data_IF_877941421446
#
_entry.id   IF_877941421446
#
_cell.length_a   1.000
_cell.length_b   1.000
_cell.length_c   1.000
_cell.angle_alpha   90.00
_cell.angle_beta   90.00
_cell.angle_gamma   90.00
#
_symmetry.space_group_name_H-M   'P 1'
#
loop_
_entity.id
_entity.type
_entity.pdbx_description
1 polymer ?
#
# COMPACT_ATOMS: atom_id res chain seq x y z
N UNK A 1 -18.61 26.79 -30.86
CA UNK A 1 -17.66 27.13 -29.84
C UNK A 1 -18.73 26.42 -28.48
N UNK A 2 -18.60 24.80 -28.28
CA UNK A 2 -17.63 24.37 -27.11
C UNK A 2 -18.36 24.94 -25.86
N UNK A 3 -19.11 24.07 -25.60
CA UNK A 3 -19.26 23.12 -24.11
C UNK A 3 -18.91 23.76 -22.76
N UNK A 4 -19.85 23.75 -21.82
CA UNK A 4 -19.85 23.55 -20.59
C UNK A 4 -21.17 23.63 -19.77
N UNK A 5 -22.13 22.47 -19.67
CA UNK A 5 -22.08 22.10 -18.02
C UNK A 5 -23.35 20.98 -18.23
N UNK A 6 -22.35 20.13 -17.46
CA UNK A 6 -22.68 18.75 -17.12
C UNK A 6 -22.37 17.97 -16.01
N UNK A 7 -22.45 18.85 -14.70
CA UNK A 7 -22.22 18.29 -13.63
C UNK A 7 -23.27 18.74 -12.47
N UNK A 8 -24.69 18.55 -12.65
CA UNK A 8 -25.56 18.87 -11.70
C UNK A 8 -26.80 18.07 -11.49
N UNK A 9 -26.72 16.75 -12.57
CA UNK A 9 -28.27 16.39 -12.77
C UNK A 9 -28.11 14.57 -12.38
N UNK A 10 -27.32 14.05 -11.65
CA UNK A 10 -27.12 12.68 -11.53
C UNK A 10 -28.17 12.23 -9.88
N UNK A 11 -28.72 13.05 -8.81
CA UNK A 11 -28.78 12.85 -7.42
C UNK A 11 -30.08 13.43 -7.13
N UNK A 12 -31.50 13.49 -8.58
CA UNK A 12 -32.69 13.56 -8.13
C UNK A 12 -33.51 12.65 -9.41
N UNK A 13 -33.30 11.80 -9.75
CA UNK A 13 -33.86 11.15 -10.48
C UNK A 13 -34.53 9.82 -9.85
N UNK A 14 -33.75 9.23 -8.64
CA UNK A 14 -34.53 8.22 -7.57
C UNK A 14 -35.74 8.60 -6.86
N UNK A 15 -36.16 9.67 -6.65
CA UNK A 15 -37.52 9.53 -5.80
C UNK A 15 -38.86 9.85 -6.21
N UNK A 16 -39.20 10.04 -8.02
CA UNK A 16 -40.37 10.36 -7.88
C UNK A 16 -40.83 9.74 -9.11
N UNK A 17 -40.76 8.24 -9.28
CA UNK A 17 -41.22 7.50 -9.90
C UNK A 17 -42.36 6.10 -9.25
N UNK A 18 -43.44 6.70 -8.72
CA UNK A 18 -44.52 6.14 -8.40
C UNK A 18 -44.65 4.07 -9.38
N UNK A 19 -44.67 2.89 -9.01
CA UNK A 19 -44.45 1.69 -9.68
C UNK A 19 -45.42 1.89 -10.77
N UNK A 20 -45.07 1.30 -12.19
CA UNK A 20 -45.43 0.53 -12.84
C UNK A 20 -44.97 -0.38 -13.03
N UNK A 21 -44.86 -1.58 -12.53
CA UNK A 21 -43.75 -2.67 -12.35
C UNK A 21 -44.96 -3.56 -13.89
N UNK A 22 -44.46 -4.12 -14.30
CA UNK A 22 -44.69 -5.11 -15.38
C UNK A 22 -45.65 -6.42 -14.69
N UNK A 23 -47.15 -6.45 -15.28
CA UNK A 23 -47.35 -7.21 -14.68
C UNK A 23 -47.15 -8.45 -15.16
N UNK A 24 -46.99 -9.64 -14.68
CA UNK A 24 -46.33 -11.23 -15.66
C UNK A 24 -47.30 -12.15 -15.93
N UNK A 25 -47.48 -12.29 -17.20
CA UNK A 25 -48.41 -13.09 -18.26
C UNK A 25 -47.77 -14.49 -18.25
N UNK A 26 -48.57 -15.63 -17.78
CA UNK A 26 -48.08 -17.06 -18.36
C UNK A 26 -47.46 -16.66 -19.58
N UNK A 27 -46.30 -17.17 -19.72
CA UNK A 27 -45.54 -17.29 -21.05
C UNK A 27 -44.55 -16.22 -21.43
N UNK A 28 -43.89 -15.02 -20.46
CA UNK A 28 -42.62 -13.87 -20.04
C UNK A 28 -41.85 -14.85 -19.49
N UNK A 29 -41.51 -16.23 -19.81
CA UNK A 29 -40.10 -16.86 -19.81
C UNK A 29 -39.23 -16.37 -21.38
N UNK A 30 -37.70 -15.62 -21.22
CA UNK A 30 -36.82 -15.86 -21.41
C UNK A 30 -36.56 -17.29 -22.39
N UNK A 31 -37.05 -17.00 -24.01
CA UNK A 31 -37.00 -17.89 -24.94
C UNK A 31 -35.82 -19.38 -24.32
N UNK A 32 -35.65 -20.04 -23.47
CA UNK A 32 -34.53 -21.29 -23.09
C UNK A 32 -34.85 -22.18 -23.81
N UNK A 33 -34.92 -22.15 -25.41
CA UNK A 33 -34.89 -23.11 -26.51
C UNK A 33 -33.28 -23.72 -26.42
N UNK A 34 -32.74 -23.32 -25.91
CA UNK A 34 -31.57 -24.55 -25.48
C UNK A 34 -31.71 -25.46 -24.75
N UNK A 35 -31.37 -27.39 -24.84
CA UNK A 35 -31.67 -28.21 -24.01
C UNK A 35 -30.76 -27.75 -22.53
N UNK A 36 -30.82 -28.21 -21.61
CA UNK A 36 -29.86 -27.82 -20.70
C UNK A 36 -28.14 -28.90 -20.59
N UNK A 37 -28.66 -30.27 -21.96
CA UNK A 37 -27.87 -30.69 -22.24
C UNK A 37 -26.46 -30.02 -22.99
N UNK A 38 -27.00 -28.59 -23.56
CA UNK A 38 -25.79 -27.72 -24.54
C UNK A 38 -25.51 -26.63 -23.42
N UNK A 39 -26.01 -26.19 -22.77
CA UNK A 39 -25.70 -25.48 -21.54
C UNK A 39 -24.47 -26.23 -20.48
N UNK A 40 -24.61 -27.02 -20.28
CA UNK A 40 -23.60 -28.16 -19.85
C UNK A 40 -22.68 -28.56 -20.57
N UNK A 41 -22.80 -28.45 -22.06
CA UNK A 41 -21.58 -28.84 -22.63
C UNK A 41 -20.82 -27.66 -22.67
N UNK A 42 -21.26 -26.43 -22.76
CA UNK A 42 -20.83 -24.86 -23.05
C UNK A 42 -19.78 -25.14 -21.92
N UNK A 43 -20.15 -25.50 -20.50
CA UNK A 43 -19.50 -25.44 -19.21
C UNK A 43 -18.55 -26.56 -19.25
N UNK A 44 -18.46 -27.88 -19.88
CA UNK A 44 -17.26 -28.79 -19.85
C UNK A 44 -16.38 -28.79 -20.98
N UNK A 45 -16.34 -28.08 -22.10
CA UNK A 45 -15.69 -28.07 -23.29
C UNK A 45 -14.92 -26.46 -22.54
N UNK A 46 -14.97 -25.90 -21.99
CA UNK A 46 -14.50 -24.51 -21.18
C UNK A 46 -13.65 -24.81 -19.98
N UNK A 47 -13.33 -26.60 -19.54
CA UNK A 47 -13.27 -26.87 -18.42
C UNK A 47 -11.58 -26.96 -18.55
N UNK A 48 -10.47 -26.43 -19.14
CA UNK A 48 -9.47 -27.26 -19.30
C UNK A 48 -9.36 -27.37 -17.89
N UNK A 49 -8.77 -28.87 -18.33
CA UNK A 49 -8.91 -29.64 -16.55
C UNK A 49 -6.93 -29.42 -16.33
N UNK A 50 -6.99 -28.58 -15.69
CA UNK A 50 -5.42 -28.06 -15.58
C UNK A 50 -5.30 -29.14 -14.26
N UNK A 51 -4.23 -29.79 -14.76
CA UNK A 51 -3.75 -31.00 -13.85
C UNK A 51 -3.03 -30.62 -12.40
N UNK A 52 -3.03 -31.15 -11.51
CA UNK A 52 -2.80 -31.09 -10.11
C UNK A 52 -1.31 -29.92 -10.25
N UNK A 53 -0.19 -30.23 -11.36
CA UNK A 53 0.67 -29.97 -12.13
C UNK A 53 0.98 -28.47 -12.21
N UNK A 54 -0.11 -28.67 -13.10
CA UNK A 54 -0.88 -26.55 -13.87
C UNK A 54 -1.01 -25.85 -12.52
N UNK A 55 -2.12 -26.34 -11.81
CA UNK A 55 -2.09 -25.56 -10.51
C UNK A 55 -0.65 -25.07 -9.63
N UNK A 56 0.63 -25.47 -9.81
CA UNK A 56 1.44 -25.27 -9.61
C UNK A 56 2.81 -24.66 -10.07
N UNK A 57 2.76 -23.06 -10.05
CA UNK A 57 3.68 -22.47 -10.37
C UNK A 57 4.81 -22.25 -9.87
N UNK A 58 6.13 -23.10 -9.98
CA UNK A 58 7.32 -22.61 -9.33
C UNK A 58 7.57 -21.48 -9.03
N UNK A 59 7.51 -20.44 -10.19
CA UNK A 59 8.10 -19.03 -9.82
C UNK A 59 6.99 -18.27 -9.29
N UNK A 60 5.78 -19.09 -8.90
CA UNK A 60 4.23 -18.59 -7.86
C UNK A 60 4.09 -19.05 -7.35
N UNK A 61 4.97 -20.16 -6.36
CA UNK A 61 4.00 -20.60 -5.18
C UNK A 61 2.69 -20.50 -4.37
N UNK A 62 1.93 -21.40 -4.38
CA UNK A 62 0.48 -21.55 -3.73
C UNK A 62 -0.52 -20.02 -4.54
N UNK A 63 -0.66 -20.23 -5.67
CA UNK A 63 -0.99 -19.49 -6.83
C UNK A 63 -2.05 -20.50 -8.12
N UNK A 64 -3.18 -20.03 -7.74
CA UNK A 64 -3.72 -20.89 -8.68
C UNK A 64 -3.93 -19.84 -10.08
N UNK A 65 -4.62 -20.67 -11.18
CA UNK A 65 -4.55 -20.08 -12.45
C UNK A 65 -6.46 -18.67 -12.25
N UNK A 66 -6.50 -18.02 -12.51
CA UNK A 66 -7.35 -17.46 -12.94
C UNK A 66 -8.79 -17.79 -14.31
N UNK A 67 -9.39 -18.47 -14.39
CA UNK A 67 -10.36 -19.31 -15.28
C UNK A 67 -10.20 -17.95 -16.39
N UNK A 68 -10.33 -18.51 -17.63
CA UNK A 68 -10.60 -17.78 -18.99
C UNK A 68 -9.43 -16.51 -19.02
N UNK A 69 -8.34 -16.90 -18.55
CA UNK A 69 -6.33 -16.23 -18.80
C UNK A 69 -5.71 -16.61 -18.59
N UNK A 70 -4.66 -16.16 -18.75
CA UNK A 70 -2.93 -16.59 -18.53
C UNK A 70 -3.00 -16.07 -17.03
N UNK A 71 -3.80 -15.44 -16.59
CA UNK A 71 -3.14 -14.82 -14.86
C UNK A 71 -3.29 -15.77 -13.93
N UNK A 72 -2.68 -15.49 -13.05
CA UNK A 72 -2.28 -16.36 -11.66
C UNK A 72 -2.71 -15.75 -10.97
N UNK A 73 -3.30 -15.90 -9.50
CA UNK A 73 -3.36 -15.14 -8.17
C UNK A 73 -3.00 -16.27 -7.46
N UNK A 74 -2.64 -15.33 -6.24
CA UNK A 74 -2.39 -15.85 -4.63
C UNK A 74 -2.88 -15.20 -3.64
N UNK A 75 -3.52 -15.75 -2.75
CA UNK A 75 -4.10 -14.45 -1.40
C UNK A 75 -3.05 -15.05 -0.73
N UNK A 76 -2.68 -14.12 0.36
CA UNK A 76 -1.81 -14.27 1.52
C UNK A 76 -2.30 -13.11 2.23
N UNK A 77 -1.38 -12.99 3.25
CA UNK A 77 -1.80 -12.68 4.68
C UNK A 77 -1.61 -13.41 6.33
N UNK A 78 -1.94 -13.60 7.02
CA UNK A 78 -1.71 -13.55 8.20
C UNK A 78 -3.27 -13.30 9.61
N UNK A 79 -3.51 -13.70 10.24
CA UNK A 79 -3.98 -13.52 11.44
C UNK A 79 -2.95 -13.39 12.65
N UNK A 80 -3.00 -12.11 13.66
CA UNK A 80 -2.59 -12.11 14.25
C UNK A 80 -3.26 -11.16 15.49
N UNK A 81 -2.85 -11.77 16.70
CA UNK A 81 -3.52 -10.97 18.60
C UNK A 81 -2.35 -10.74 18.98
N UNK A 82 -2.31 -9.15 19.03
CA UNK A 82 -1.17 -8.94 19.96
C UNK A 82 -1.76 -8.57 21.32
N UNK A 83 -0.83 -8.43 22.73
CA UNK A 83 -0.98 -8.72 23.90
C UNK A 83 0.09 -7.79 24.05
N UNK A 84 -0.37 -6.89 25.03
CA UNK A 84 0.64 -5.51 25.05
C UNK A 84 0.44 -5.09 26.64
N UNK A 85 1.36 -5.09 27.73
CA UNK A 85 1.58 -5.35 29.32
C UNK A 85 2.87 -3.95 29.00
N UNK A 86 1.68 -2.90 29.56
CA UNK A 86 2.54 -1.89 29.48
C UNK A 86 2.34 -0.90 31.47
N UNK A 87 3.29 -1.17 31.94
CA UNK A 87 3.80 -0.57 33.62
C UNK A 87 3.31 0.49 34.03
N UNK A 88 3.82 1.44 32.89
CA UNK A 88 3.86 3.11 33.63
C UNK A 88 3.11 3.97 32.28
N UNK A 89 2.65 3.33 31.35
CA UNK A 89 1.46 3.73 30.54
C UNK A 89 1.97 4.45 29.22
N UNK A 90 1.65 3.85 28.24
CA UNK A 90 2.45 5.32 26.79
C UNK A 90 0.97 6.03 26.46
N UNK A 91 1.44 6.94 25.30
CA UNK A 91 0.03 7.56 24.92
C UNK A 91 -0.84 6.89 23.76
N UNK A 92 0.18 5.92 23.06
CA UNK A 92 -0.75 4.78 22.56
C UNK A 92 -0.45 3.64 23.09
N UNK A 93 -1.64 2.96 23.18
CA UNK A 93 -1.79 1.43 23.55
C UNK A 93 -1.90 0.54 22.25
N UNK A 94 -1.59 0.62 20.88
CA UNK A 94 -1.50 -0.23 19.90
C UNK A 94 0.08 -0.64 20.16
N UNK A 95 0.52 0.36 20.18
CA UNK A 95 2.39 0.03 19.55
C UNK A 95 3.33 0.99 20.16
N UNK A 96 4.18 1.01 20.30
CA UNK A 96 5.76 1.72 20.91
C UNK A 96 6.40 2.68 20.21
N UNK A 97 5.96 3.92 19.91
CA UNK A 97 6.48 5.31 19.24
C UNK A 97 6.55 5.71 20.15
N UNK A 98 7.94 6.32 20.34
CA UNK A 98 9.37 6.88 20.92
C UNK A 98 8.17 8.35 20.91
N UNK A 99 7.64 8.74 20.53
CA UNK A 99 7.04 10.51 20.51
C UNK A 99 5.63 10.48 21.57
N UNK A 100 5.28 9.56 21.76
CA UNK A 100 4.51 8.76 23.02
C UNK A 100 4.82 8.18 24.17
N UNK A 101 5.94 8.33 24.05
CA UNK A 101 6.50 8.20 25.72
C UNK A 101 6.35 9.25 26.31
N UNK A 102 5.33 9.31 27.76
CA UNK A 102 5.15 10.57 29.03
C UNK A 102 6.47 11.15 29.24
N UNK A 103 6.53 12.68 28.77
CA UNK A 103 7.45 13.85 29.77
C UNK A 103 6.28 14.61 30.67
N UNK A 104 6.90 14.55 32.11
CA UNK A 104 6.33 14.99 32.75
C UNK A 104 6.43 16.72 32.54
N UNK A 105 4.92 17.27 32.51
CA UNK A 105 4.52 18.63 31.95
C UNK A 105 4.18 18.88 30.42
N UNK A 106 4.19 17.73 29.70
CA UNK A 106 4.13 17.61 28.42
C UNK A 106 2.12 18.13 27.94
N UNK A 107 1.96 18.62 28.97
CA UNK A 107 0.60 19.17 28.73
C UNK A 107 -0.48 17.96 28.32
N UNK A 108 -0.42 16.56 28.08
CA UNK A 108 -1.33 15.38 28.33
C UNK A 108 -1.33 14.92 29.45
N UNK A 109 -2.47 14.51 29.56
CA UNK A 109 -3.00 13.82 30.58
C UNK A 109 -1.96 12.46 31.17
N UNK A 110 -2.08 13.10 32.43
CA UNK A 110 -1.01 11.42 33.49
C UNK A 110 -1.26 10.27 32.75
N UNK A 111 -0.44 9.36 32.24
CA UNK A 111 -0.79 7.68 31.79
C UNK A 111 -0.47 7.03 33.44
N UNK A 112 -0.80 5.46 33.22
CA UNK A 112 -0.76 4.97 34.15
C UNK A 112 -0.91 3.54 33.13
N UNK A 113 -0.10 2.29 34.33
CA UNK A 113 -0.17 0.73 33.58
C UNK A 113 -1.36 0.67 33.18
N UNK A 114 -1.40 -0.52 31.68
CA UNK A 114 -2.77 -0.77 31.08
C UNK A 114 -2.05 -2.33 30.39
N UNK A 115 -2.78 -2.82 30.37
CA UNK A 115 -3.06 -4.19 29.43
C UNK A 115 -4.04 -3.54 28.06
N UNK A 116 -3.99 -4.00 26.92
CA UNK A 116 -4.18 -4.37 25.49
C UNK A 116 -3.83 -5.31 25.00
N UNK A 117 -5.36 -6.01 24.52
CA UNK A 117 -5.08 -6.73 23.18
C UNK A 117 -5.96 -6.42 21.73
N UNK A 118 -5.74 -6.84 20.62
CA UNK A 118 -6.38 -6.60 19.84
C UNK A 118 -4.97 -7.11 18.41
N UNK A 119 -6.39 -7.65 17.50
CA UNK A 119 -5.97 -8.39 16.07
C UNK A 119 -5.74 -7.14 15.23
N UNK A 120 -5.35 -6.22 15.44
CA UNK A 120 -5.33 -5.09 14.30
C UNK A 120 -4.58 -4.73 13.35
N UNK A 121 -3.59 -5.92 13.15
CA UNK A 121 -1.98 -5.93 12.38
C UNK A 121 -2.30 -7.10 11.37
N UNK A 122 -3.37 -7.75 11.66
CA UNK A 122 -4.30 -9.00 11.12
C UNK A 122 -4.27 -8.32 9.16
N UNK A 123 -3.67 -9.17 8.40
CA UNK A 123 -3.34 -8.65 6.80
C UNK A 123 -3.92 -9.65 5.99
N UNK A 124 -4.19 -8.99 4.76
CA UNK A 124 -4.37 -10.08 3.70
C UNK A 124 -4.15 -9.54 2.58
N UNK A 125 -3.64 -10.04 1.50
CA UNK A 125 -2.94 -9.61 -0.27
C UNK A 125 -3.90 -10.89 -1.18
N UNK A 126 -3.84 -10.12 -2.18
CA UNK A 126 -4.08 -10.41 -3.62
C UNK A 126 -2.91 -10.18 -4.00
N UNK A 127 -2.44 -11.40 -4.98
CA UNK A 127 -1.04 -11.10 -5.46
C UNK A 127 -1.40 -11.44 -7.17
N UNK A 128 -1.48 -11.05 -8.17
CA UNK A 128 -2.10 -11.15 -9.09
C UNK A 128 -0.75 -11.05 -10.55
N UNK A 129 -0.28 -12.26 -11.16
CA UNK A 129 0.60 -12.29 -12.09
C UNK A 129 0.65 -12.71 -13.58
N UNK A 130 1.06 -12.26 -14.33
CA UNK A 130 0.78 -12.69 -15.76
C UNK A 130 1.87 -11.94 -16.93
N UNK A 131 1.75 -12.51 -18.17
CA UNK A 131 2.15 -11.95 -19.06
C UNK A 131 1.52 -11.62 -20.16
N UNK A 132 1.87 -10.62 -20.63
CA UNK A 132 0.79 -9.77 -21.71
C UNK A 132 1.13 -10.58 -23.05
N UNK A 133 0.33 -10.22 -23.99
CA UNK A 133 0.36 -10.83 -25.72
C UNK A 133 1.81 -10.60 -26.20
N UNK A 134 2.24 -9.50 -25.54
CA UNK A 134 3.68 -8.73 -26.30
C UNK A 134 4.47 -9.95 -25.03
N UNK A 135 4.14 -10.76 -24.44
CA UNK A 135 5.34 -11.27 -23.76
C UNK A 135 6.00 -10.56 -22.52
N UNK A 136 5.69 -9.19 -22.03
CA UNK A 136 5.49 -8.36 -20.84
C UNK A 136 5.29 -9.55 -19.75
N UNK A 137 5.74 -9.50 -18.29
CA UNK A 137 5.29 -9.74 -17.05
C UNK A 137 4.92 -8.73 -16.80
N UNK A 138 3.86 -8.74 -16.07
CA UNK A 138 3.19 -7.48 -15.13
C UNK A 138 2.50 -8.37 -13.80
N UNK A 139 2.18 -7.93 -12.50
CA UNK A 139 2.14 -7.82 -11.45
C UNK A 139 0.45 -6.64 -11.19
N UNK A 140 -0.07 -7.34 -10.67
CA UNK A 140 -1.11 -6.28 -9.63
C UNK A 140 -1.36 -7.03 -8.08
N UNK A 141 -1.17 -6.11 -7.02
CA UNK A 141 -1.10 -6.30 -5.96
C UNK A 141 -1.75 -5.11 -5.04
N UNK A 142 -2.47 -6.20 -3.73
CA UNK A 142 -3.14 -5.22 -3.44
C UNK A 142 -3.23 -6.17 -1.65
N UNK A 143 -3.19 -4.91 -0.97
CA UNK A 143 -2.73 -5.05 0.84
C UNK A 143 -3.66 -4.37 1.85
N UNK A 144 -4.01 -5.32 2.24
CA UNK A 144 -4.78 -4.13 3.82
C UNK A 144 -4.72 -5.32 4.72
N UNK A 145 -4.72 -4.00 5.96
CA UNK A 145 -4.58 -4.67 7.80
C UNK A 145 -5.76 -3.48 8.19
N UNK A 146 -5.95 -3.71 9.59
CA UNK A 146 -6.97 -3.08 10.17
C UNK A 146 -6.66 -1.79 11.09
N UNK A 147 -4.97 -1.55 11.02
CA UNK A 147 -4.51 -0.84 11.94
C UNK A 147 -4.67 0.93 11.72
N UNK A 148 -6.01 1.10 11.86
CA UNK A 148 -5.99 2.83 11.36
C UNK A 148 -5.67 3.37 12.67
N UNK A 149 -5.51 4.52 12.45
CA UNK A 149 -4.99 5.99 13.31
C UNK A 149 -6.23 6.35 13.81
N UNK A 150 -7.70 5.84 13.61
CA UNK A 150 -8.83 6.01 14.40
C UNK A 150 -8.55 5.35 15.38
N UNK A 151 -8.86 6.03 16.94
CA UNK A 151 -8.31 5.03 17.87
C UNK A 151 -9.98 4.83 18.98
N UNK A 152 -11.04 5.20 18.28
CA UNK A 152 -12.29 4.38 18.55
C UNK A 152 -12.26 2.64 19.13
N UNK A 153 -12.62 2.61 20.00
CA UNK A 153 -12.20 0.49 20.55
C UNK A 153 -12.85 0.05 19.28
N UNK A 154 -13.83 0.75 18.20
CA UNK A 154 -14.87 -0.39 17.61
C UNK A 154 -14.38 0.54 16.13
N UNK A 155 -13.17 0.59 15.93
CA UNK A 155 -13.26 1.50 14.86
C UNK A 155 -11.90 0.08 14.14
N UNK A 156 -12.44 -0.49 13.40
CA UNK A 156 -11.86 -1.87 12.11
C UNK A 156 -11.83 -1.74 11.13
N UNK A 157 -11.95 -0.43 10.91
CA UNK A 157 -12.25 -0.49 9.45
C UNK A 157 -11.50 -0.92 8.30
N UNK A 158 -11.09 -1.71 7.16
CA UNK A 158 -10.07 -1.96 6.18
C UNK A 158 -9.11 -0.58 5.89
N UNK A 159 -8.10 -0.92 5.99
CA UNK A 159 -6.49 -0.13 5.59
C UNK A 159 -5.55 -0.24 5.14
N UNK A 160 -5.60 0.57 3.77
CA UNK A 160 -5.01 0.43 2.47
C UNK A 160 -3.46 0.10 2.84
N UNK A 161 -3.13 -0.80 2.42
CA UNK A 161 -1.59 -0.42 2.58
C UNK A 161 -0.66 -0.72 1.30
N UNK A 162 -0.79 -1.40 1.02
CA UNK A 162 -0.73 -2.11 -0.97
C UNK A 162 -2.11 -1.98 -1.82
N UNK A 163 -1.77 -1.24 -3.45
CA UNK A 163 -2.23 -1.18 -4.19
C UNK A 163 -1.64 -0.46 -5.62
N UNK A 164 -1.04 -1.68 -6.18
CA UNK A 164 -0.03 -1.18 -7.51
C UNK A 164 0.00 -2.49 -8.14
N UNK A 165 0.20 -1.82 -9.63
CA UNK A 165 0.72 -2.37 -10.57
C UNK A 165 2.19 -2.60 -10.89
N UNK A 166 2.54 -3.27 -11.16
CA UNK A 166 3.67 -3.27 -11.89
C UNK A 166 3.84 -4.06 -13.50
N UNK A 167 4.36 -3.27 -14.83
CA UNK A 167 5.05 -4.01 -15.62
C UNK A 167 6.06 -3.45 -16.13
N UNK A 168 6.79 -4.80 -16.67
CA UNK A 168 8.30 -4.71 -17.00
C UNK A 168 9.27 -4.41 -15.73
N UNK A 169 9.71 -2.77 -16.05
CA UNK A 169 10.10 -1.97 -15.08
C UNK A 169 9.18 -0.39 -14.40
N UNK A 170 8.85 -0.63 -15.21
CA UNK A 170 6.78 0.77 -13.99
C UNK A 170 6.26 0.06 -13.30
N UNK A 171 6.19 1.00 -11.76
CA UNK A 171 5.31 0.61 -11.07
C UNK A 171 4.23 1.91 -11.01
N UNK A 172 2.99 1.29 -11.07
CA UNK A 172 2.35 2.64 -10.55
C UNK A 172 1.09 2.22 -9.26
N UNK A 173 0.95 3.16 -8.68
CA UNK A 173 0.03 2.59 -7.59
C UNK A 173 0.85 3.10 -5.99
N UNK A 174 0.25 2.62 -5.15
CA UNK A 174 0.59 2.55 -3.30
C UNK A 174 1.21 1.76 -3.48
N UNK A 175 2.57 1.96 -2.66
CA UNK A 175 3.65 0.87 -2.06
C UNK A 175 4.03 1.81 -1.34
N UNK A 176 5.59 1.36 -0.68
CA UNK A 176 6.72 1.73 0.27
C UNK A 176 7.06 2.77 -1.05
N UNK A 177 7.86 3.92 -0.05
CA UNK A 177 8.51 4.51 -0.79
C UNK A 177 9.90 4.43 -1.23
N UNK A 178 10.01 5.39 -2.60
CA UNK A 178 11.57 4.57 -2.81
C UNK A 178 12.98 5.36 -2.38
N UNK A 179 12.76 6.08 -0.89
CA UNK A 179 13.92 6.21 0.12
C UNK A 179 13.65 5.00 0.95
N UNK A 180 12.64 4.16 0.84
CA UNK A 180 12.64 2.82 2.09
C UNK A 180 13.28 1.62 1.87
N UNK A 181 14.18 1.76 2.63
CA UNK A 181 14.75 0.32 2.61
C UNK A 181 14.36 -0.57 3.48
N UNK A 182 13.66 -1.85 3.17
CA UNK A 182 12.70 -2.21 4.15
C UNK A 182 14.20 -3.74 4.48
N UNK A 183 14.88 -3.88 3.64
CA UNK A 183 16.12 -4.85 3.93
C UNK A 183 16.82 -4.45 4.68
N UNK A 184 17.14 -3.32 5.30
CA UNK A 184 17.81 -2.93 6.60
C UNK A 184 16.94 -2.95 7.88
N UNK A 185 15.52 -3.08 7.64
CA UNK A 185 14.84 -2.38 9.01
C UNK A 185 14.59 -3.71 9.76
N UNK A 186 14.56 -3.74 10.82
CA UNK A 186 14.45 -5.02 11.81
C UNK A 186 13.55 -5.54 11.67
N UNK A 187 13.66 -6.86 12.52
CA UNK A 187 12.19 -7.88 12.40
C UNK A 187 11.86 -7.33 13.87
N UNK A 188 10.89 -6.61 14.28
CA UNK A 188 10.24 -6.27 15.65
C UNK A 188 9.04 -7.14 15.74
N UNK A 189 8.42 -7.54 16.92
CA UNK A 189 6.88 -7.76 17.29
C UNK A 189 6.17 -6.62 17.33
N UNK A 190 6.59 -5.51 17.47
CA UNK A 190 5.44 -4.44 17.69
C UNK A 190 5.75 -3.48 16.24
N UNK A 191 4.44 -3.12 15.71
CA UNK A 191 3.82 -2.51 14.57
C UNK A 191 4.85 -1.08 14.28
N UNK A 192 5.03 -0.18 15.15
CA UNK A 192 6.16 0.84 14.80
C UNK A 192 7.26 0.89 14.11
N UNK A 193 7.64 -0.77 14.26
CA UNK A 193 9.08 -0.65 13.25
C UNK A 193 10.24 0.04 13.72
N UNK A 194 10.28 1.07 14.80
CA UNK A 194 10.97 1.72 15.03
C UNK A 194 11.58 3.24 14.20
N UNK A 195 11.80 4.22 15.22
CA UNK A 195 12.01 5.19 14.24
C UNK A 195 12.50 5.90 12.88
N UNK A 196 13.80 4.78 12.98
CA UNK A 196 14.66 5.19 11.81
C UNK A 196 14.35 4.89 10.55
N UNK A 197 12.96 4.32 9.98
CA UNK A 197 12.31 3.88 9.10
C UNK A 197 12.24 5.02 8.09
N UNK A 198 13.09 5.51 6.96
CA UNK A 198 12.91 6.92 6.11
C UNK A 198 11.41 6.35 5.38
N UNK A 199 10.42 7.03 5.41
CA UNK A 199 9.65 6.72 4.37
C UNK A 199 8.71 6.24 4.80
N UNK A 200 6.99 6.16 4.10
CA UNK A 200 5.89 5.46 4.12
C UNK A 200 5.52 4.84 2.67
N UNK A 201 4.57 4.36 2.85
CA UNK A 201 4.04 3.91 1.76
C UNK A 201 3.02 5.04 0.87
N UNK A 202 3.27 5.35 -0.26
CA UNK A 202 2.92 6.85 -0.82
C UNK A 202 2.52 6.06 -2.30
N UNK A 203 1.59 6.84 -3.22
CA UNK A 203 1.21 7.05 -4.04
C UNK A 203 2.30 7.64 -5.04
N UNK A 204 2.91 6.43 -6.22
CA UNK A 204 3.79 6.66 -6.89
C UNK A 204 3.61 6.44 -8.41
N UNK A 205 4.69 6.64 -9.26
CA UNK A 205 4.71 5.81 -10.62
C UNK A 205 6.68 6.01 -9.82
N UNK A 206 6.59 4.72 -10.62
CA UNK A 206 8.11 4.76 -10.59
C UNK A 206 9.09 3.44 -11.04
N UNK A 207 9.97 3.94 -11.47
CA UNK A 207 10.78 2.99 -12.94
C UNK A 207 11.94 2.72 -12.13
N UNK A 208 12.64 1.40 -12.20
CA UNK A 208 13.34 0.91 -11.57
C UNK A 208 14.27 -0.34 -12.23
N UNK A 209 15.16 -0.68 -11.97
CA UNK A 209 16.00 -1.00 -13.46
C UNK A 209 17.51 -1.64 -12.89
N UNK A 210 18.27 -2.21 -13.61
CA UNK A 210 19.32 -2.64 -12.91
C UNK A 210 20.83 -1.89 -13.73
N UNK A 211 21.78 -1.55 -13.14
CA UNK A 211 23.09 -0.93 -13.41
C UNK A 211 23.91 -1.99 -13.58
N UNK A 212 24.34 -2.74 -14.77
CA UNK A 212 25.29 -3.79 -14.33
C UNK A 212 24.93 -4.88 -13.79
N UNK A 213 25.58 -5.84 -13.17
CA UNK A 213 25.82 -6.73 -12.70
C UNK A 213 25.61 -6.66 -11.27
N UNK A 214 25.41 -5.84 -10.35
CA UNK A 214 25.53 -5.44 -8.50
C UNK A 214 24.67 -4.56 -8.17
N UNK A 215 24.49 -3.43 -9.31
CA UNK A 215 23.86 -1.78 -9.14
C UNK A 215 22.34 -2.21 -8.99
N UNK A 216 21.09 -1.66 -8.48
CA UNK A 216 19.98 -1.19 -8.82
C UNK A 216 19.63 -0.03 -8.89
N UNK A 217 19.06 0.62 -9.68
CA UNK A 217 18.60 2.19 -9.42
C UNK A 217 16.64 2.08 -9.87
N UNK A 218 16.08 3.36 -8.99
CA UNK A 218 15.07 3.94 -9.15
C UNK A 218 14.96 5.42 -8.80
N UNK A 219 13.83 6.11 -9.80
CA UNK A 219 13.81 6.99 -9.94
C UNK A 219 12.24 6.96 -9.97
N UNK A 220 11.42 7.87 -8.82
CA UNK A 220 10.13 8.11 -8.58
C UNK A 220 9.54 9.55 -8.62
N UNK A 221 7.85 9.64 -9.25
CA UNK A 221 6.96 10.71 -8.93
C UNK A 221 6.57 10.32 -7.67
N UNK A 222 6.30 10.66 -6.88
CA UNK A 222 5.75 10.30 -5.53
C UNK A 222 4.76 11.50 -4.67
N UNK A 223 4.01 11.19 -3.81
CA UNK A 223 3.15 11.78 -3.19
C UNK A 223 3.17 12.19 -1.97
N UNK A 224 4.11 13.45 -1.32
CA UNK A 224 4.24 13.37 -0.06
C UNK A 224 3.12 13.65 0.82
N UNK A 225 2.83 12.87 1.42
CA UNK A 225 1.13 13.11 2.24
C UNK A 225 1.27 13.71 3.26
N UNK A 226 2.31 13.82 3.96
CA UNK A 226 2.73 14.97 4.90
C UNK A 226 4.33 15.48 4.85
N UNK A 227 3.70 16.88 4.22
CA UNK A 227 5.07 17.85 4.59
C UNK A 227 5.78 18.18 5.34
N UNK A 228 5.22 17.95 6.97
CA UNK A 228 5.82 18.23 7.84
C UNK A 228 5.79 19.50 7.82
N UNK A 229 5.19 20.41 7.76
CA UNK A 229 5.17 22.10 7.78
C UNK A 229 4.32 22.19 9.34
N UNK A 230 4.92 22.57 10.55
CA UNK A 230 4.01 23.13 11.50
C UNK A 230 4.02 24.38 11.56
N UNK A 231 2.64 25.23 11.52
CA UNK A 231 2.36 26.26 11.43
C UNK A 231 1.49 26.40 12.52
N UNK A 232 2.02 26.04 13.83
CA UNK A 232 1.04 26.19 14.94
C UNK A 232 0.66 27.64 14.92
N UNK A 233 -0.85 28.13 15.34
CA UNK A 233 -1.53 29.26 15.67
C UNK A 233 -1.00 30.23 14.38
N UNK A 234 -1.29 29.58 12.81
CA UNK A 234 -0.78 30.17 11.85
C UNK A 234 -2.02 30.24 10.63
N UNK A 235 -3.12 30.89 10.06
CA UNK A 235 -4.26 30.89 8.99
C UNK A 235 -3.10 30.32 8.16
N UNK A 236 -3.77 29.15 7.30
CA UNK A 236 -3.66 28.55 6.20
C UNK A 236 -3.65 27.18 6.43
N UNK A 237 -3.26 26.84 5.20
CA UNK A 237 -2.60 24.92 5.14
C UNK A 237 -1.56 24.67 4.25
N UNK A 238 -0.98 23.34 4.84
CA UNK A 238 -0.16 23.09 4.14
C UNK A 238 -0.70 21.90 2.66
N UNK A 239 0.08 22.48 1.20
CA UNK A 239 -0.22 22.53 0.18
C UNK A 239 0.51 21.77 -0.78
N UNK A 240 0.83 20.98 -1.90
CA UNK A 240 1.63 20.94 -3.42
C UNK A 240 1.07 20.94 -4.80
N UNK A 241 1.94 21.72 -5.06
CA UNK A 241 1.21 21.61 -6.69
C UNK A 241 2.61 20.56 -7.78
N UNK A 242 3.27 20.02 -6.54
CA UNK A 242 4.51 19.24 -7.50
C UNK A 242 4.21 17.87 -6.87
N UNK A 243 4.52 16.61 -7.23
CA UNK A 243 5.23 15.54 -6.67
C UNK A 243 6.43 15.42 -6.26
N UNK A 244 6.48 15.06 -5.43
CA UNK A 244 8.10 14.73 -4.95
C UNK A 244 8.76 13.98 -5.71
N UNK A 245 10.25 14.47 -6.32
CA UNK A 245 11.01 13.70 -6.90
C UNK A 245 11.85 12.73 -5.96
N UNK A 246 11.98 11.77 -6.23
CA UNK A 246 13.21 10.61 -5.97
C UNK A 246 13.67 9.85 -6.29
N UNK A 247 14.90 9.51 -6.00
CA UNK A 247 16.02 8.32 -6.58
C UNK A 247 16.29 7.73 -5.24
N UNK A 248 16.78 6.33 -5.75
CA UNK A 248 17.86 5.34 -4.74
C UNK A 248 19.03 4.70 -6.02
N UNK A 249 20.30 4.78 -5.30
CA UNK A 249 20.65 3.21 -5.64
C UNK A 249 20.49 2.44 -4.96
N UNK A 250 20.88 0.92 -5.33
CA UNK A 250 21.18 -0.55 -3.92
C UNK A 250 22.14 -1.63 -4.92
N UNK A 251 23.26 -1.64 -4.33
CA UNK A 251 24.41 -2.12 -4.18
C UNK A 251 24.73 -3.65 -3.39
N UNK A 252 24.73 -4.78 -4.38
CA UNK A 252 24.76 -6.01 -3.68
C UNK A 252 25.91 -5.87 -3.20
N UNK A 253 26.68 -7.02 -1.98
CA UNK A 253 27.63 -7.12 -1.66
C UNK A 253 28.90 -8.02 -1.50
N UNK A 254 29.78 -7.82 -1.70
CA UNK A 254 30.17 -9.47 -1.79
C UNK A 254 29.69 -10.49 -0.46
N UNK A 255 29.89 -9.91 0.54
CA UNK A 255 29.21 -10.60 1.52
C UNK A 255 27.80 -11.26 1.46
N UNK A 256 26.74 -10.84 0.18
CA UNK A 256 25.43 -11.19 0.29
C UNK A 256 24.63 -10.43 0.97
N UNK A 257 25.31 -9.48 1.57
CA UNK A 257 24.76 -7.73 1.71
C UNK A 257 23.66 -7.31 1.03
N UNK A 258 23.65 -5.89 1.25
CA UNK A 258 22.80 -4.67 0.43
C UNK A 258 23.63 -3.15 1.31
N UNK A 259 24.05 -2.68 0.40
CA UNK A 259 24.30 -1.41 0.98
C UNK A 259 22.82 -0.58 0.05
N UNK A 260 22.43 1.07 0.42
CA UNK A 260 21.36 1.65 -0.23
C UNK A 260 21.46 3.32 0.17
N UNK A 261 21.28 4.06 -0.95
CA UNK A 261 21.31 5.90 -1.08
C UNK A 261 20.12 5.98 -1.94
N UNK A 262 18.87 6.56 -1.00
CA UNK A 262 18.45 7.34 -1.20
C UNK A 262 18.40 8.88 -1.34
N UNK A 263 17.58 9.43 -2.80
CA UNK A 263 17.41 10.99 -2.39
C UNK A 263 16.38 12.04 -2.69
N UNK A 264 15.90 12.40 -2.34
CA UNK A 264 14.83 13.51 -2.52
C UNK A 264 14.67 15.21 -3.11
N UNK A 265 13.90 15.48 -3.76
CA UNK A 265 13.55 16.53 -3.54
C UNK A 265 12.52 17.01 -3.75
N UNK A 266 11.48 18.28 -3.22
CA UNK A 266 10.46 18.36 -3.22
C UNK A 266 9.57 19.85 -2.46
N UNK A 267 8.66 20.03 -3.01
CA UNK A 267 8.30 21.56 -2.82
C UNK A 267 7.53 21.48 -1.73
N UNK A 268 7.67 22.60 -0.55
CA UNK A 268 7.19 22.83 0.94
C UNK A 268 6.30 24.38 0.65
N UNK A 269 5.02 23.71 0.71
CA UNK A 269 4.30 25.33 0.39
C UNK A 269 3.15 25.52 1.08
N UNK A 270 2.89 26.44 1.49
CA UNK A 270 1.22 27.17 2.89
C UNK A 270 0.84 28.11 1.66
N UNK A 271 -0.52 27.41 1.92
CA UNK A 271 -1.17 28.53 1.27
C UNK A 271 -2.36 29.30 2.65
N UNK A 272 -2.34 30.49 2.41
CA UNK A 272 -2.19 31.58 3.11
C UNK A 272 -3.79 31.87 3.17
N UNK A 273 -4.62 31.24 2.04
CA UNK A 273 -6.07 31.28 2.33
C UNK A 273 -6.39 32.78 2.57
N UNK A 274 -5.82 34.13 1.84
CA UNK A 274 -6.32 35.11 1.72
C UNK A 274 -5.95 35.75 2.76
N UNK A 275 -5.74 35.35 4.33
CA UNK A 275 -5.15 35.79 5.42
C UNK A 275 -3.44 36.20 5.16
N UNK A 276 -3.27 35.88 4.53
CA UNK A 276 -1.35 35.83 4.33
C UNK A 276 -1.09 35.07 2.69
N UNK A 277 0.07 35.88 2.39
CA UNK A 277 0.82 35.70 1.47
C UNK A 277 0.93 33.58 1.18
N UNK A 278 0.66 33.42 0.14
CA UNK A 278 1.45 32.11 0.14
C UNK A 278 2.88 32.25 -0.35
N UNK A 279 3.52 31.06 0.46
CA UNK A 279 5.00 30.77 0.74
C UNK A 279 5.30 29.68 0.09
N UNK A 280 6.59 29.01 -0.30
CA UNK A 280 6.51 27.74 -0.97
C UNK A 280 8.19 28.08 -0.44
N UNK A 281 8.70 26.98 -0.42
CA UNK A 281 10.09 26.80 -0.17
C UNK A 281 10.79 25.11 -0.68
N UNK A 282 12.04 25.32 -1.31
CA UNK A 282 12.40 23.76 -1.74
C UNK A 282 12.53 23.03 -0.45
N UNK A 283 12.64 21.48 -0.55
CA UNK A 283 12.86 20.77 0.55
C UNK A 283 13.41 19.92 -0.26
N UNK A 284 14.59 19.22 0.84
CA UNK A 284 14.86 18.02 0.45
C UNK A 284 15.51 16.49 1.14
N UNK A 285 16.18 15.73 1.41
CA UNK A 285 16.45 14.48 1.98
C UNK A 285 17.54 13.65 1.46
N UNK A 286 18.24 13.21 2.69
CA UNK A 286 18.54 11.95 1.81
C UNK A 286 18.42 10.42 2.85
N UNK A 287 18.73 9.31 2.56
CA UNK A 287 18.64 8.30 3.45
C UNK A 287 19.78 7.35 3.24
N UNK A 288 20.54 6.38 3.64
CA UNK A 288 21.61 5.88 4.27
C UNK A 288 20.70 4.92 4.66
N UNK A 289 21.07 3.30 4.37
CA UNK A 289 21.25 2.13 5.06
C UNK A 289 22.03 1.32 4.26
N UNK A 290 22.02 -0.25 5.27
CA UNK A 290 22.68 -0.91 5.03
C UNK A 290 22.45 -2.29 5.73
N UNK A 291 22.78 -3.51 5.49
CA UNK A 291 22.86 -5.10 6.33
C UNK A 291 24.04 -5.94 5.58
N UNK A 292 24.72 -6.12 6.08
CA UNK A 292 25.93 -7.07 5.79
C UNK A 292 25.83 -8.46 6.84
N UNK A 293 26.60 -9.33 5.76
CA UNK A 293 26.86 -10.81 6.82
C UNK A 293 28.08 -11.03 6.99
N UNK A 294 28.40 -11.74 8.18
CA UNK A 294 29.79 -11.79 8.61
C UNK A 294 29.52 -12.96 9.05
N UNK A 295 31.27 -14.19 9.31
CA UNK A 295 31.00 -15.13 9.37
C UNK A 295 30.50 -16.00 8.65
N UNK A 296 30.95 -17.99 9.28
CA UNK A 296 30.41 -18.78 8.40
C UNK A 296 28.54 -18.97 8.86
N UNK A 297 28.60 -18.82 9.92
CA UNK A 297 27.25 -18.95 10.64
C UNK A 297 25.84 -17.24 9.98
N UNK A 298 26.87 -16.38 8.85
CA UNK A 298 25.80 -15.94 7.98
C UNK A 298 25.20 -14.76 9.32
N UNK A 299 25.90 -14.10 10.57
CA UNK A 299 25.65 -13.16 11.64
C UNK A 299 25.39 -11.81 10.72
N UNK A 300 25.15 -10.87 10.78
CA UNK A 300 24.35 -9.95 10.13
C UNK A 300 24.64 -8.66 11.08
N UNK A 301 24.70 -7.26 10.49
CA UNK A 301 24.61 -5.81 11.34
C UNK A 301 23.92 -5.04 10.49
N UNK A 302 23.30 -4.44 11.05
CA UNK A 302 22.14 -3.35 10.12
C UNK A 302 22.88 -1.45 10.59
N UNK A 303 22.55 -0.83 9.49
CA UNK A 303 22.77 0.72 10.21
C UNK A 303 21.76 1.35 8.92
N UNK A 304 20.92 2.49 9.48
CA UNK A 304 19.86 3.35 9.09
C UNK A 304 20.08 4.22 9.48
N UNK A 305 20.20 5.77 8.40
CA UNK A 305 19.97 6.99 8.54
C UNK A 305 19.69 7.57 7.86
#
# INVERSE_FOLDING_TARGET
MKKLLLLTTVLCVCALSTAFAQQWNPGDTLNTAKSDSIRISDFRDNMIDYTGQDLVDAAFPNSWPLFGGKARMAIGGYVKLDYIQDFDGGYDRFQYEIQNAPVAGDGRPAQSGYMNMHARESRFNFDIRSINEAGRPYQIFIELDFYNLDRGAFNQAPRLRHAYGVMGRLLVGRTWGTQSDLFAVPATIDFAAGDALTGTRRAQVRWEDKLGSKFMYALALEMLEYPGIDARDTIGQASQQLPLLTGRITKKTAAGGRLFLGASVFQLRWDGLGAMPNSRALGWGFSFSGREYFGAKKHWFRWMA
#
